data_IF_013039066924
#
_entry.id   IF_013039066924
#
_cell.length_a   1.000
_cell.length_b   1.000
_cell.length_c   1.000
_cell.angle_alpha   90.00
_cell.angle_beta   90.00
_cell.angle_gamma   90.00
#
_symmetry.space_group_name_H-M   'P 1'
#
loop_
_entity.id
_entity.type
_entity.pdbx_description
1 polymer ?
#
# COMPACT_ATOMS: atom_id res chain seq x y z
N UNK A 1 -11.42 14.73 7.21
CA UNK A 1 -10.99 15.58 8.53
C UNK A 1 -11.00 14.62 9.29
N UNK A 2 -10.01 13.74 9.55
CA UNK A 2 -9.52 12.67 10.65
C UNK A 2 -8.32 13.06 10.89
N UNK A 3 -7.95 12.86 12.42
CA UNK A 3 -6.64 12.70 13.01
C UNK A 3 -5.70 11.55 11.92
N UNK A 4 -4.53 11.99 11.82
CA UNK A 4 -3.52 10.88 11.80
C UNK A 4 -3.76 9.73 12.14
N UNK A 5 -3.81 8.65 12.09
CA UNK A 5 -3.76 7.38 12.30
C UNK A 5 -3.25 6.40 12.33
N UNK A 6 -2.68 6.11 13.30
CA UNK A 6 -1.57 4.62 13.33
C UNK A 6 -1.76 3.41 12.79
N UNK A 7 -1.29 2.81 11.42
CA UNK A 7 -1.71 1.42 11.28
C UNK A 7 -1.58 0.48 12.40
N UNK A 8 -2.53 -0.88 12.34
CA UNK A 8 -2.58 -1.39 13.64
C UNK A 8 -2.20 -2.37 13.95
N UNK A 9 -0.86 -2.24 13.05
CA UNK A 9 0.29 -3.45 13.07
C UNK A 9 1.61 -2.50 12.72
N UNK A 10 2.57 -2.90 13.55
CA UNK A 10 3.87 -3.06 12.97
C UNK A 10 4.72 -3.13 11.48
N UNK A 11 3.81 -2.15 10.84
CA UNK A 11 3.75 -2.04 9.40
C UNK A 11 5.28 -2.13 8.70
N UNK A 12 6.11 -1.05 9.31
CA UNK A 12 7.65 -1.04 8.80
C UNK A 12 8.33 -2.07 8.95
N UNK A 13 8.27 -2.26 10.66
CA UNK A 13 9.20 -3.41 11.27
C UNK A 13 8.79 -4.76 10.46
N UNK A 14 7.92 -5.03 10.10
CA UNK A 14 7.17 -6.49 9.19
C UNK A 14 7.48 -6.48 7.76
N UNK A 15 7.84 -4.88 7.08
CA UNK A 15 8.78 -4.76 6.02
C UNK A 15 9.50 -4.91 5.89
N UNK A 16 10.88 -4.32 6.86
CA UNK A 16 12.11 -4.54 7.07
C UNK A 16 12.42 -5.92 7.17
N UNK A 17 11.99 -6.82 8.13
CA UNK A 17 12.02 -7.85 8.37
C UNK A 17 12.16 -8.78 6.89
N UNK A 18 11.00 -8.66 6.32
CA UNK A 18 10.82 -9.15 4.61
C UNK A 18 11.80 -8.52 3.88
N UNK A 19 12.84 -7.45 3.76
CA UNK A 19 13.68 -7.16 3.10
C UNK A 19 14.90 -7.42 3.29
N UNK A 20 15.41 -7.70 4.89
CA UNK A 20 15.91 -8.30 5.62
C UNK A 20 16.08 -10.06 5.21
N UNK A 21 15.44 -10.89 4.70
CA UNK A 21 15.35 -11.62 4.38
C UNK A 21 15.51 -11.77 2.59
N UNK A 22 15.03 -10.77 2.28
CA UNK A 22 15.48 -11.15 0.59
C UNK A 22 16.86 -10.73 0.61
N UNK A 23 17.32 -10.00 1.13
CA UNK A 23 18.98 -9.52 1.16
C UNK A 23 19.67 -10.41 1.19
N UNK A 24 19.39 -11.11 2.80
CA UNK A 24 20.35 -12.42 3.02
C UNK A 24 20.20 -13.79 2.47
N UNK A 25 18.65 -13.80 1.47
CA UNK A 25 18.94 -15.14 0.63
C UNK A 25 19.29 -14.60 -1.00
N UNK A 26 19.45 -13.06 -1.02
CA UNK A 26 19.96 -12.84 -2.41
C UNK A 26 21.59 -12.89 -2.05
N UNK A 27 22.44 -12.50 -0.90
CA UNK A 27 23.69 -12.55 -0.51
C UNK A 27 23.78 -13.97 -0.67
N UNK A 28 22.84 -15.01 0.28
CA UNK A 28 23.28 -16.54 0.26
C UNK A 28 23.81 -16.96 -1.36
N UNK A 29 22.60 -16.61 -2.34
CA UNK A 29 22.77 -16.76 -4.31
C UNK A 29 23.91 -16.45 -4.65
N UNK A 30 24.44 -14.91 -4.12
CA UNK A 30 25.95 -14.85 -4.71
C UNK A 30 26.90 -15.11 -4.46
N UNK A 31 27.08 -15.57 -2.91
CA UNK A 31 27.87 -16.29 -2.20
C UNK A 31 28.47 -17.79 -2.61
N UNK A 32 27.26 -18.52 -3.10
CA UNK A 32 26.90 -19.76 -4.07
C UNK A 32 27.60 -19.18 -5.54
N UNK A 33 27.34 -18.37 -6.10
CA UNK A 33 27.60 -18.11 -7.20
C UNK A 33 29.69 -17.79 -7.21
N UNK A 34 29.93 -18.07 -6.03
CA UNK A 34 31.44 -17.90 -5.64
C UNK A 34 31.87 -16.36 -5.44
N UNK A 35 30.92 -14.82 -5.42
CA UNK A 35 31.16 -14.01 -5.25
C UNK A 35 31.62 -13.47 -3.55
N UNK A 36 32.71 -12.40 -3.35
CA UNK A 36 33.00 -12.13 -2.07
C UNK A 36 31.40 -11.71 -1.25
N UNK A 37 31.32 -12.10 0.19
CA UNK A 37 30.41 -11.46 0.92
C UNK A 37 30.37 -10.08 0.96
N UNK A 38 29.25 -9.58 1.01
CA UNK A 38 28.95 -8.68 1.90
C UNK A 38 27.47 -7.77 2.59
N UNK A 39 27.47 -7.10 3.22
CA UNK A 39 26.42 -6.74 4.40
C UNK A 39 25.29 -6.41 3.32
N UNK A 40 24.47 -7.29 4.24
CA UNK A 40 22.91 -6.74 4.20
C UNK A 40 22.09 -5.74 5.22
N UNK A 41 22.16 -4.15 4.44
CA UNK A 41 21.69 -3.26 5.50
C UNK A 41 20.10 -3.31 4.77
N UNK A 42 19.44 -2.76 5.89
CA UNK A 42 18.16 -2.53 6.08
C UNK A 42 17.72 -1.71 6.72
N UNK A 43 17.18 -0.24 6.56
CA UNK A 43 16.41 1.30 7.47
C UNK A 43 15.05 0.84 7.27
N UNK A 44 14.68 0.73 8.49
CA UNK A 44 12.89 1.35 8.69
C UNK A 44 12.35 2.03 7.64
N UNK A 45 13.86 3.42 7.93
CA UNK A 45 12.45 4.52 6.98
C UNK A 45 12.80 4.62 5.50
N UNK A 46 13.77 3.78 4.69
CA UNK A 46 13.57 3.13 3.30
C UNK A 46 12.98 2.52 3.31
N UNK A 47 11.87 0.81 3.93
CA UNK A 47 11.48 0.25 4.21
C UNK A 47 9.85 1.11 4.16
N UNK A 48 9.24 2.30 4.14
CA UNK A 48 8.32 3.01 3.79
C UNK A 48 8.07 3.41 2.78
N UNK A 49 9.01 3.74 1.91
CA UNK A 49 8.83 4.19 0.68
C UNK A 49 7.92 3.69 -0.40
N UNK A 50 8.26 2.17 -0.35
CA UNK A 50 7.47 0.72 -1.17
C UNK A 50 6.22 0.68 -0.45
N UNK A 51 5.82 1.16 1.03
CA UNK A 51 4.97 0.69 1.41
C UNK A 51 3.65 1.92 0.51
N UNK A 52 4.02 3.33 0.35
CA UNK A 52 3.31 4.17 -0.24
C UNK A 52 3.04 3.61 -1.54
N UNK A 53 3.55 2.65 -2.03
CA UNK A 53 2.68 2.46 -3.22
C UNK A 53 2.17 3.37 -4.16
N UNK A 54 1.04 3.55 -3.98
CA UNK A 54 0.02 4.63 -5.21
C UNK A 54 0.30 6.02 -4.86
N UNK A 55 0.33 6.36 -3.55
CA UNK A 55 0.56 7.58 -3.25
C UNK A 55 2.09 8.13 -3.40
N UNK A 56 3.01 7.42 -3.83
CA UNK A 56 4.02 8.22 -3.88
C UNK A 56 3.94 8.98 -5.40
N UNK A 57 3.37 7.79 -6.45
CA UNK A 57 3.12 8.08 -7.56
C UNK A 57 2.37 9.33 -7.57
N UNK A 58 1.23 9.44 -6.73
CA UNK A 58 0.02 10.55 -6.80
C UNK A 58 0.73 11.95 -6.14
N UNK A 59 1.61 11.94 -5.51
CA UNK A 59 2.20 13.05 -4.75
C UNK A 59 3.48 13.54 -6.16
N UNK A 60 3.71 12.30 -7.01
CA UNK A 60 5.00 13.06 -7.62
C UNK A 60 4.60 13.38 -8.77
N UNK A 61 3.34 13.58 -9.18
CA UNK A 61 2.27 14.09 -10.62
C UNK A 61 1.41 14.96 -10.12
N UNK A 62 1.45 15.20 -9.00
CA UNK A 62 0.25 15.98 -8.94
C UNK A 62 1.06 17.38 -7.84
N UNK A 63 2.17 16.83 -7.40
CA UNK A 63 2.72 18.28 -6.68
C UNK A 63 2.11 18.95 -5.03
N UNK A 64 1.42 17.88 -4.65
CA UNK A 64 0.49 18.38 -3.58
C UNK A 64 0.37 16.82 -2.79
N UNK A 65 0.69 16.78 -1.41
CA UNK A 65 0.45 16.19 -0.42
C UNK A 65 -1.50 15.07 -0.62
N UNK A 66 -1.53 13.86 -0.99
CA UNK A 66 -2.82 13.74 -0.78
C UNK A 66 -3.50 13.61 0.70
N UNK A 67 -4.53 14.00 0.60
CA UNK A 67 -5.35 13.76 1.97
C UNK A 67 -5.67 12.20 2.14
N UNK A 68 -6.18 11.99 3.35
CA UNK A 68 -7.06 10.83 3.83
C UNK A 68 -8.03 10.48 3.06
N UNK A 69 -8.26 9.00 2.05
CA UNK A 69 -9.07 8.88 1.18
C UNK A 69 -10.22 7.89 1.74
N UNK A 70 -10.33 7.54 3.06
CA UNK A 70 -11.10 6.78 4.27
C UNK A 70 -10.58 5.28 3.76
N UNK A 71 -11.76 4.84 3.08
CA UNK A 71 -12.14 3.27 2.44
C UNK A 71 -11.95 2.87 1.08
N UNK A 72 -11.94 4.05 0.19
CA UNK A 72 -11.72 4.24 -1.12
C UNK A 72 -10.63 4.22 -1.69
N UNK A 73 -10.42 3.28 -2.32
CA UNK A 73 -9.27 3.22 -3.25
C UNK A 73 -8.89 3.92 -4.41
N UNK A 74 -8.23 5.08 -4.74
CA UNK A 74 -8.04 6.27 -5.17
C UNK A 74 -7.81 6.33 -6.62
N UNK A 75 -7.62 5.25 -7.44
CA UNK A 75 -7.48 4.96 -8.59
C UNK A 75 -8.35 4.07 -9.42
N UNK A 76 -9.52 3.18 -8.40
CA UNK A 76 -10.03 1.91 -8.55
C UNK A 76 -11.21 2.63 -8.19
N UNK A 77 -12.67 2.61 -9.03
CA UNK A 77 -14.12 2.55 -8.61
C UNK A 77 -14.42 1.96 -9.29
N UNK A 78 -15.68 1.34 -8.37
CA UNK A 78 -16.07 1.01 -7.11
C UNK A 78 -15.25 0.53 -6.45
N UNK A 79 -14.06 0.35 -5.66
CA UNK A 79 -13.19 -0.32 -4.94
C UNK A 79 -13.04 0.55 -3.28
N UNK A 80 -14.39 0.34 -2.32
CA UNK A 80 -14.44 0.52 -1.29
C UNK A 80 -15.29 -0.11 -0.19
N UNK A 81 -15.20 0.03 1.14
CA UNK A 81 -15.85 -0.57 2.05
C UNK A 81 -17.64 0.38 1.96
N UNK A 82 -18.60 -0.60 1.98
CA UNK A 82 -20.01 -0.32 1.84
C UNK A 82 -21.01 -0.65 3.27
N UNK A 83 -21.55 0.06 3.89
CA UNK A 83 -22.45 -0.21 4.60
C UNK A 83 -23.81 -1.06 4.51
N UNK A 84 -23.83 -2.32 5.18
CA UNK A 84 -25.03 -2.78 4.98
C UNK A 84 -26.28 -2.88 6.19
N UNK A 85 -26.83 -3.60 6.36
CA UNK A 85 -28.16 -3.57 7.42
C UNK A 85 -27.14 -4.21 8.70
N UNK A 86 -26.27 -4.75 8.82
CA UNK A 86 -25.53 -6.00 9.87
C UNK A 86 -24.15 -5.41 10.26
N UNK A 87 -23.60 -4.93 9.08
CA UNK A 87 -22.23 -5.04 9.02
C UNK A 87 -21.25 -3.86 7.91
N UNK A 88 -20.50 -4.10 7.38
CA UNK A 88 -20.11 -3.62 6.13
C UNK A 88 -19.42 -4.73 5.25
N UNK A 89 -19.64 -4.10 4.19
CA UNK A 89 -18.43 -5.18 3.10
C UNK A 89 -17.96 -4.22 2.12
N UNK A 90 -16.17 -4.72 1.94
CA UNK A 90 -15.33 -4.59 1.07
C UNK A 90 -15.84 -4.74 -0.42
N UNK A 91 -15.79 -4.23 -1.40
CA UNK A 91 -16.12 -4.19 -2.49
C UNK A 91 -15.01 -3.70 -3.53
N UNK A 92 -14.64 -4.89 -4.58
CA UNK A 92 -13.51 -3.71 -5.49
C UNK A 92 -13.96 -4.69 -6.78
N UNK A 93 -14.52 -3.71 -7.93
CA UNK A 93 -14.77 -3.78 -9.26
C UNK A 93 -13.93 -3.55 -9.88
N UNK A 94 -13.22 -4.23 -10.84
CA UNK A 94 -12.06 -3.88 -11.68
C UNK A 94 -12.75 -3.75 -13.33
N UNK A 95 -13.48 -2.98 -13.65
CA UNK A 95 -13.96 -2.61 -15.26
C UNK A 95 -15.18 -3.04 -15.46
N UNK A 96 -16.06 -2.60 -16.42
CA UNK A 96 -17.16 -3.37 -16.77
C UNK A 96 -18.48 -3.46 -16.14
N UNK A 97 -18.73 -3.68 -15.23
CA UNK A 97 -19.42 -4.05 -14.38
C UNK A 97 -20.56 -3.21 -14.18
N UNK A 98 -22.46 -4.06 -15.22
CA UNK A 98 -22.98 -2.91 -14.94
C UNK A 98 -23.27 -2.03 -13.76
N UNK A 99 -23.44 -2.52 -12.44
CA UNK A 99 -23.55 -2.17 -11.07
C UNK A 99 -22.46 -0.87 -11.01
N UNK A 100 -21.09 -0.63 -11.32
CA UNK A 100 -20.52 0.27 -11.41
C UNK A 100 -21.01 1.58 -11.77
N UNK A 101 -21.81 2.12 -12.17
CA UNK A 101 -22.40 3.48 -12.07
C UNK A 101 -23.34 3.97 -10.89
N UNK A 102 -23.93 2.76 -10.25
CA UNK A 102 -24.87 2.73 -8.97
C UNK A 102 -23.86 2.49 -7.89
N UNK A 103 -23.14 2.14 -7.85
CA UNK A 103 -22.44 2.06 -6.72
C UNK A 103 -20.74 2.73 -6.58
N UNK A 104 -20.96 3.68 -7.49
CA UNK A 104 -19.95 5.11 -7.23
C UNK A 104 -21.10 5.78 -6.04
N UNK A 105 -20.24 6.08 -4.79
CA UNK A 105 -20.74 6.61 -3.61
C UNK A 105 -20.93 8.73 -4.25
N UNK A 106 -21.61 8.92 -3.41
CA UNK A 106 -20.98 10.49 -3.59
C UNK A 106 -19.23 10.93 -3.95
N UNK A 107 -18.57 11.34 -4.75
CA UNK A 107 -17.57 11.69 -5.19
C UNK A 107 -17.43 12.37 -3.95
N UNK A 108 -15.84 12.07 -3.41
CA UNK A 108 -14.99 13.63 -2.61
C UNK A 108 -15.61 14.87 -2.51
N UNK A 109 -16.21 15.29 -1.29
CA UNK A 109 -16.31 16.43 -1.64
C UNK A 109 -15.02 17.60 -1.56
#
# INVERSE_FOLDING_TARGET
DGQPIRVGIALFDLAAGLYAVIGALTELREREAGRPFRAVEVNLLDTSVPMLTHWLPILSLEGRVPGPSGTAHPLIVPYQVLPTQDGFVALGVVHGHPLAPVLRGPGPS
#
